data_IF_181884420424
#
_entry.id   IF_181884420424
#
_cell.length_a   1.000
_cell.length_b   1.000
_cell.length_c   1.000
_cell.angle_alpha   90.00
_cell.angle_beta   90.00
_cell.angle_gamma   90.00
#
_symmetry.space_group_name_H-M   'P 1'
#
loop_
_entity.id
_entity.type
_entity.pdbx_description
1 polymer ?
#
# COMPACT_ATOMS: atom_id res chain seq x y z
N UNK A 1 -15.27 -58.78 13.93
CA UNK A 1 -15.18 -57.66 14.19
C UNK A 1 -14.29 -57.03 13.47
N UNK A 2 -13.96 -56.49 11.94
CA UNK A 2 -12.71 -55.93 11.35
C UNK A 2 -12.87 -54.44 11.63
N UNK A 3 -12.07 -53.85 12.59
CA UNK A 3 -11.35 -52.96 12.76
C UNK A 3 -10.53 -52.68 11.70
N UNK A 4 -11.13 -51.84 10.63
CA UNK A 4 -10.85 -51.13 9.64
C UNK A 4 -11.09 -50.10 9.49
N UNK A 5 -10.30 -48.97 8.85
CA UNK A 5 -10.43 -47.47 8.81
C UNK A 5 -10.63 -46.65 9.98
N UNK A 6 -9.53 -46.48 11.03
CA UNK A 6 -9.32 -44.86 11.92
C UNK A 6 -7.97 -44.56 11.84
N UNK A 7 -7.56 -44.47 10.79
CA UNK A 7 -5.50 -43.81 10.85
C UNK A 7 -5.88 -43.37 9.51
N UNK A 8 -6.69 -42.60 8.52
CA UNK A 8 -6.38 -41.68 7.64
C UNK A 8 -7.38 -40.30 7.71
N UNK A 9 -7.87 -39.80 8.91
CA UNK A 9 -8.29 -38.60 9.49
C UNK A 9 -7.18 -37.56 10.42
N UNK A 10 -5.96 -37.64 10.47
CA UNK A 10 -5.03 -36.77 11.05
C UNK A 10 -4.11 -36.19 10.42
N UNK A 11 -3.85 -36.71 9.04
CA UNK A 11 -2.28 -35.56 8.53
C UNK A 11 -3.55 -34.50 7.53
N UNK A 12 -4.48 -34.41 7.50
CA UNK A 12 -5.48 -33.24 7.18
C UNK A 12 -5.14 -31.85 7.83
N UNK A 13 -5.09 -32.13 8.99
CA UNK A 13 -5.14 -30.69 9.92
C UNK A 13 -3.67 -29.99 10.01
N UNK A 14 -2.75 -30.20 9.09
CA UNK A 14 -1.43 -29.50 8.99
C UNK A 14 -1.45 -28.61 7.85
N UNK A 15 -2.71 -28.59 6.83
CA UNK A 15 -2.55 -27.77 5.84
C UNK A 15 -3.49 -26.08 6.38
N UNK A 16 -3.56 -25.97 7.73
CA UNK A 16 -3.04 -24.61 8.78
C UNK A 16 -2.10 -23.94 8.41
N UNK A 17 -1.62 -24.06 6.79
CA UNK A 17 -0.65 -23.18 6.55
C UNK A 17 -1.07 -21.53 7.52
N UNK A 18 0.22 -21.01 8.35
CA UNK A 18 -0.08 -19.65 8.89
C UNK A 18 0.30 -19.35 7.34
N UNK A 19 -0.73 -18.56 6.79
CA UNK A 19 -1.21 -17.50 5.96
C UNK A 19 -0.54 -16.12 6.85
N UNK A 20 0.90 -15.80 7.19
CA UNK A 20 1.21 -14.91 7.78
C UNK A 20 1.12 -13.63 6.32
N UNK A 21 1.30 -12.49 6.81
CA UNK A 21 1.04 -11.31 6.10
C UNK A 21 2.37 -11.36 5.47
N UNK A 22 2.74 -11.19 4.34
CA UNK A 22 4.06 -10.96 3.69
C UNK A 22 4.50 -9.22 3.35
N UNK A 23 5.77 -9.31 3.31
CA UNK A 23 6.65 -7.95 2.91
C UNK A 23 6.06 -7.44 1.61
N UNK A 24 5.48 -6.71 1.48
CA UNK A 24 5.18 -6.02 -0.43
C UNK A 24 5.96 -4.77 -0.73
N UNK A 25 6.18 -4.75 -1.87
CA UNK A 25 6.66 -3.41 -2.51
C UNK A 25 5.14 -2.72 -3.30
N UNK A 26 5.15 -1.19 -3.82
CA UNK A 26 4.20 -0.94 -4.44
C UNK A 26 3.40 -1.53 -5.46
N UNK A 27 4.67 -2.06 -6.48
CA UNK A 27 3.86 -3.07 -7.37
C UNK A 27 3.13 -4.27 -6.83
N UNK A 28 3.30 -4.92 -5.63
CA UNK A 28 2.75 -6.58 -5.29
C UNK A 28 1.24 -5.96 -4.76
N UNK A 29 0.88 -4.84 -4.24
CA UNK A 29 -0.21 -3.98 -4.62
C UNK A 29 -0.99 -3.87 -5.57
N UNK A 30 -0.01 -3.14 -6.55
CA UNK A 30 -0.99 -2.51 -7.60
C UNK A 30 -0.31 -3.07 -9.25
N UNK A 31 -1.70 -4.00 -9.05
CA UNK A 31 -1.45 -5.01 -10.30
C UNK A 31 -1.84 -4.50 -11.87
N UNK A 32 -1.45 -3.34 -11.83
CA UNK A 32 -0.98 -2.93 -13.36
C UNK A 32 0.65 -2.06 -13.71
N UNK A 33 0.95 -1.75 -14.35
CA UNK A 33 1.74 -0.80 -15.01
C UNK A 33 1.62 0.75 -14.20
N UNK A 34 2.88 0.66 -13.52
CA UNK A 34 2.65 2.52 -12.56
C UNK A 34 3.25 3.19 -13.80
N UNK A 35 3.51 2.94 -14.99
CA UNK A 35 3.70 4.17 -15.92
C UNK A 35 2.24 4.32 -16.85
N UNK A 36 1.73 3.92 -16.11
CA UNK A 36 -0.12 3.95 -16.99
C UNK A 36 -0.73 4.87 -16.19
N UNK A 37 0.10 5.54 -14.75
CA UNK A 37 -0.41 5.88 -13.80
C UNK A 37 -0.69 7.66 -14.51
N UNK A 38 -1.52 8.17 -14.78
CA UNK A 38 -2.30 9.83 -15.39
C UNK A 38 -2.32 10.44 -14.02
N UNK A 39 -2.64 10.57 -13.03
CA UNK A 39 -2.78 11.42 -11.74
C UNK A 39 -2.70 10.97 -10.83
N UNK A 40 -2.09 11.64 -10.05
CA UNK A 40 -2.09 11.27 -8.56
C UNK A 40 -2.29 12.40 -7.60
N UNK A 41 -3.51 12.41 -6.54
CA UNK A 41 -3.94 12.94 -5.84
C UNK A 41 -3.05 12.68 -4.06
N UNK A 42 -2.57 13.59 -3.42
CA UNK A 42 -2.12 13.33 -2.37
C UNK A 42 -2.63 14.13 -1.04
N UNK A 43 -3.45 13.61 -0.42
CA UNK A 43 -4.08 14.20 0.76
C UNK A 43 -3.69 14.12 2.31
N UNK A 44 -3.18 15.17 2.64
CA UNK A 44 -2.99 15.53 4.05
C UNK A 44 -3.35 15.14 5.12
N UNK A 45 -3.67 14.24 5.62
CA UNK A 45 -4.71 13.98 7.13
C UNK A 45 -4.45 14.91 8.26
N UNK A 46 -3.67 16.02 8.33
CA UNK A 46 -3.48 16.71 9.22
C UNK A 46 -3.88 18.10 8.86
N UNK A 47 -4.45 18.58 7.83
CA UNK A 47 -5.16 19.73 7.49
C UNK A 47 -6.01 19.45 6.67
N UNK A 48 -6.43 18.49 5.99
CA UNK A 48 -7.23 18.04 4.94
C UNK A 48 -7.49 18.12 3.68
N UNK A 49 -5.65 19.25 3.18
CA UNK A 49 -5.72 19.52 2.21
C UNK A 49 -4.94 18.99 1.20
N UNK A 50 -5.72 19.30 0.16
CA UNK A 50 -5.13 17.76 -1.00
C UNK A 50 -4.21 18.65 -2.27
N UNK A 51 -3.16 17.94 -2.96
CA UNK A 51 -2.58 18.18 -4.05
C UNK A 51 -2.77 17.42 -5.20
N UNK A 52 -3.00 17.96 -6.32
CA UNK A 52 -3.13 17.31 -7.60
C UNK A 52 -2.10 17.41 -8.44
N UNK A 53 -1.69 16.11 -9.07
CA UNK A 53 -0.35 16.03 -9.97
C UNK A 53 -1.03 15.59 -11.20
N UNK A 54 -1.13 16.50 -12.18
CA UNK A 54 -1.30 15.39 -13.58
C UNK A 54 -0.20 16.20 -14.56
N UNK A 55 1.01 16.43 -14.18
CA UNK A 55 2.63 16.48 -14.86
C UNK A 55 3.05 14.82 -14.78
N UNK A 56 3.31 14.28 -16.09
CA UNK A 56 3.69 13.19 -16.16
C UNK A 56 5.43 13.18 -15.73
N UNK A 57 6.31 13.82 -15.68
CA UNK A 57 7.58 14.01 -15.13
C UNK A 57 7.15 13.65 -13.56
N UNK A 58 6.46 14.97 -12.89
CA UNK A 58 6.47 14.73 -11.63
C UNK A 58 6.00 13.56 -11.07
N UNK A 59 4.77 12.86 -11.72
CA UNK A 59 4.34 11.51 -11.61
C UNK A 59 5.63 10.14 -11.54
N UNK A 60 6.09 10.12 -12.70
CA UNK A 60 6.93 9.19 -12.64
C UNK A 60 7.98 9.41 -11.64
N UNK A 61 8.62 11.00 -11.78
CA UNK A 61 9.87 10.92 -10.58
C UNK A 61 9.35 10.52 -8.79
N UNK A 62 8.26 10.56 -8.76
CA UNK A 62 7.53 10.24 -7.44
C UNK A 62 6.97 8.74 -7.11
N UNK A 63 6.67 8.41 -8.51
CA UNK A 63 6.32 6.63 -8.50
C UNK A 63 7.94 5.99 -8.48
N UNK A 64 8.81 6.41 -9.23
CA UNK A 64 9.89 6.19 -9.26
C UNK A 64 10.58 5.89 -7.90
N UNK A 65 10.74 7.29 -6.70
CA UNK A 65 11.25 7.39 -5.12
C UNK A 65 10.59 6.06 -4.46
N UNK A 66 9.39 6.02 -4.52
CA UNK A 66 8.11 5.10 -3.91
C UNK A 66 8.68 3.85 -4.29
N UNK A 67 8.63 3.00 -5.16
CA UNK A 67 8.40 1.58 -6.08
C UNK A 67 8.82 0.64 -5.01
N UNK A 68 10.07 0.65 -5.04
CA UNK A 68 10.98 -0.15 -4.07
C UNK A 68 10.79 -0.22 -2.71
N UNK A 69 10.15 0.80 -2.33
CA UNK A 69 9.81 0.88 -0.75
C UNK A 69 8.71 -0.23 0.07
N UNK A 70 9.92 -0.72 0.75
CA UNK A 70 8.97 -2.36 1.53
C UNK A 70 8.50 -2.07 2.31
N UNK A 71 7.03 -2.46 2.30
CA UNK A 71 6.02 -2.35 3.15
C UNK A 71 5.78 -3.66 4.27
N UNK A 72 6.49 -3.72 5.59
CA UNK A 72 6.47 -4.72 6.51
C UNK A 72 5.73 -4.76 7.35
N UNK A 73 4.63 -5.86 7.39
CA UNK A 73 3.55 -5.95 7.68
C UNK A 73 3.74 -5.68 9.52
N UNK A 74 3.08 -4.96 10.26
CA UNK A 74 3.23 -4.52 11.74
C UNK A 74 2.65 -5.94 12.39
N UNK A 75 3.25 -6.38 13.44
CA UNK A 75 3.03 -7.71 14.48
C UNK A 75 1.26 -7.15 14.95
N UNK A 76 1.52 -6.04 15.49
CA UNK A 76 -0.30 -5.14 15.86
C UNK A 76 -0.76 -4.82 14.88
N UNK A 77 -1.77 -5.63 14.78
CA UNK A 77 -2.97 -5.26 13.45
C UNK A 77 -3.78 -4.30 14.55
N UNK A 78 -4.07 -3.65 15.33
CA UNK A 78 -5.25 -2.97 16.15
C UNK A 78 -5.62 -1.74 15.43
N UNK A 79 -6.82 -1.45 15.37
CA UNK A 79 -7.31 -0.32 14.39
C UNK A 79 -6.93 0.95 15.10
N UNK A 80 -6.30 2.04 14.58
CA UNK A 80 -5.79 3.04 14.62
C UNK A 80 -6.78 4.20 13.52
N UNK A 81 -6.54 5.43 14.77
CA UNK A 81 -7.44 6.55 13.86
C UNK A 81 -6.70 7.78 13.27
N UNK A 82 -6.95 8.17 12.35
CA UNK A 82 -6.04 8.95 10.95
C UNK A 82 -5.01 8.81 10.41
N UNK A 83 -4.56 9.48 9.79
CA UNK A 83 -3.48 9.23 8.47
C UNK A 83 -2.35 10.40 8.47
N UNK A 84 -1.08 9.97 8.40
CA UNK A 84 -0.26 11.19 7.55
C UNK A 84 -0.67 12.12 6.15
N UNK A 85 -0.39 11.08 5.19
CA UNK A 85 -1.36 11.22 3.97
C UNK A 85 -1.35 9.73 3.50
N UNK A 86 -2.52 10.54 2.32
CA UNK A 86 -3.20 9.22 1.47
C UNK A 86 -2.75 9.83 0.19
N UNK A 87 -2.54 9.03 -0.43
CA UNK A 87 -2.13 8.61 -2.02
C UNK A 87 -2.90 8.10 -2.54
N UNK A 88 -3.52 8.97 -3.92
CA UNK A 88 -4.45 8.31 -4.47
C UNK A 88 -3.80 7.92 -6.06
N UNK A 89 -3.53 6.95 -6.66
CA UNK A 89 -3.29 6.78 -7.86
C UNK A 89 -4.43 7.01 -9.07
N UNK A 90 -4.52 7.09 -10.25
CA UNK A 90 -5.37 7.15 -11.17
C UNK A 90 -5.31 7.01 -12.81
N UNK A 91 -5.63 6.22 -13.51
CA UNK A 91 -5.20 6.16 -14.68
C UNK A 91 -6.70 6.40 -15.58
N UNK A 92 -5.94 7.33 -16.45
CA UNK A 92 -7.28 8.34 -17.12
C UNK A 92 -8.67 8.53 -16.15
N UNK A 93 -8.64 9.29 -15.32
CA UNK A 93 -9.45 9.71 -14.44
C UNK A 93 -9.91 8.55 -13.49
N UNK A 94 -9.75 7.20 -13.84
CA UNK A 94 -10.10 6.31 -13.03
C UNK A 94 -9.54 5.88 -11.82
N UNK A 95 -9.72 6.08 -10.61
CA UNK A 95 -8.97 5.76 -9.22
C UNK A 95 -8.63 4.44 -9.09
N UNK A 96 -7.86 3.86 -9.26
CA UNK A 96 -6.55 2.95 -9.60
C UNK A 96 -6.75 2.36 -8.60
N UNK A 97 -5.82 2.50 -7.72
CA UNK A 97 -5.34 2.24 -6.12
C UNK A 97 -5.38 3.67 -4.85
N UNK A 98 -5.59 3.30 -4.05
CA UNK A 98 -5.09 4.05 -3.14
C UNK A 98 -4.60 3.65 -1.42
N UNK A 99 -3.71 4.07 -1.09
CA UNK A 99 -3.21 4.03 0.09
C UNK A 99 -2.97 5.12 0.91
N UNK A 100 -2.88 4.78 2.71
CA UNK A 100 -2.17 5.54 3.67
C UNK A 100 -0.91 5.31 3.57
N UNK A 101 0.02 5.79 4.28
CA UNK A 101 1.79 5.90 4.40
C UNK A 101 1.59 4.76 5.25
N UNK A 102 0.82 4.37 5.92
CA UNK A 102 0.80 3.21 6.85
C UNK A 102 -0.23 1.74 7.02
N UNK A 103 -0.95 2.16 6.01
CA UNK A 103 -2.09 1.17 5.62
C UNK A 103 -2.16 1.51 4.28
N UNK A 104 -2.47 -0.14 3.87
CA UNK A 104 -3.11 -0.68 2.28
C UNK A 104 -3.98 -1.92 2.78
N UNK A 105 -5.02 -1.42 2.16
CA UNK A 105 -6.15 -2.42 2.20
C UNK A 105 -6.47 -2.61 3.97
N UNK A 106 -6.66 -1.96 4.87
CA UNK A 106 -7.06 -2.15 5.85
C UNK A 106 -5.73 -3.09 6.73
N UNK A 107 -4.47 -3.22 6.49
CA UNK A 107 -3.39 -4.11 6.87
C UNK A 107 -2.36 -2.61 7.17
N UNK A 108 -1.84 -2.89 8.03
CA UNK A 108 -0.73 -2.05 8.95
C UNK A 108 0.65 -2.31 8.72
N UNK A 109 1.30 -1.23 8.17
CA UNK A 109 2.76 -1.87 7.81
C UNK A 109 3.70 -0.44 8.54
N UNK A 110 4.66 -1.13 8.71
CA UNK A 110 6.03 -0.20 8.55
C UNK A 110 6.78 -0.54 7.41
N UNK A 111 7.29 0.79 6.73
CA UNK A 111 8.09 0.96 5.62
C UNK A 111 9.63 0.79 5.32
N UNK A 112 10.39 0.20 4.66
CA UNK A 112 12.05 0.43 4.91
C UNK A 112 12.31 0.54 3.21
N UNK A 113 12.86 1.79 3.18
CA UNK A 113 13.00 3.11 3.84
C UNK A 113 11.70 3.65 4.09
N UNK A 114 11.97 4.03 5.68
CA UNK A 114 10.61 5.37 5.54
C UNK A 114 9.73 6.01 4.60
N UNK A 115 9.14 5.45 4.37
CA UNK A 115 8.10 6.17 2.31
C UNK A 115 7.57 7.67 3.93
N UNK A 116 7.43 7.95 4.70
CA UNK A 116 6.91 9.57 5.53
C UNK A 116 7.75 10.68 5.10
N UNK A 117 9.50 10.88 4.70
CA UNK A 117 9.72 11.76 4.47
C UNK A 117 10.25 12.34 2.88
N UNK A 118 9.87 11.10 2.07
CA UNK A 118 9.45 11.48 0.95
C UNK A 118 8.36 11.74 0.50
N UNK A 119 7.03 11.35 1.18
CA UNK A 119 5.90 12.09 0.54
C UNK A 119 5.78 13.39 1.14
N UNK A 120 6.59 12.90 2.22
CA UNK A 120 6.44 14.56 3.30
C UNK A 120 6.90 15.90 2.11
N UNK A 121 8.09 14.99 1.53
CA UNK A 121 9.03 16.70 0.73
C UNK A 121 8.71 16.53 -0.08
N UNK A 122 7.76 16.06 -1.14
CA UNK A 122 7.45 15.77 -2.14
C UNK A 122 5.84 16.65 -2.07
N UNK A 123 5.28 16.45 -1.54
CA UNK A 123 4.23 17.51 -0.80
C UNK A 123 3.88 18.57 -1.37
N UNK A 124 5.46 19.12 0.12
CA UNK A 124 6.06 20.48 0.26
C UNK A 124 6.43 21.17 -0.99
N UNK A 125 7.43 20.31 -1.99
CA UNK A 125 7.82 21.09 -2.94
C UNK A 125 6.78 21.29 -4.25
N UNK A 126 5.67 20.55 -4.02
CA UNK A 126 4.71 20.44 -5.66
C UNK A 126 4.13 22.32 -5.25
N UNK A 127 4.11 23.12 -6.04
CA UNK A 127 3.28 23.82 -5.76
C UNK A 127 2.10 24.01 -6.78
N UNK A 128 0.85 24.00 -6.49
CA UNK A 128 -0.32 23.25 -7.12
C UNK A 128 -0.48 24.35 -7.40
N UNK A 129 -0.66 24.88 -8.71
CA UNK A 129 -1.64 26.36 -9.63
C UNK A 129 -3.13 25.49 -9.18
N UNK A 130 -4.03 26.24 -8.47
CA UNK A 130 -5.44 26.36 -8.51
C UNK A 130 -6.24 26.63 -9.83
#
# INVERSE_FOLDING_TARGET
MKIKTLIFSFVFLFLLASCGLETKQLNDFYKKDLDDVTMIVILDGRTGNKKTIMDKKLISDFLSEIRDIQFIPEKNQEQRKGFQYSVILFQNDVETFKFELTQVNGIYYYTKPDIYPIVDDFYKRIDVRD
#
